data_IF_031839024764
#
_entry.id   IF_031839024764
#
_cell.length_a   1.000
_cell.length_b   1.000
_cell.length_c   1.000
_cell.angle_alpha   90.00
_cell.angle_beta   90.00
_cell.angle_gamma   90.00
#
_symmetry.space_group_name_H-M   'P 1'
#
loop_
_entity.id
_entity.type
_entity.pdbx_description
1 polymer ?
#
# COMPACT_ATOMS: atom_id res chain seq x y z
N UNK A 1 -12.66 28.66 8.56
CA UNK A 1 -13.36 27.71 9.08
C UNK A 1 -12.40 26.39 8.56
N UNK A 2 -11.14 26.39 9.04
CA UNK A 2 -10.14 25.01 8.64
C UNK A 2 -9.10 24.58 10.28
N UNK A 3 -9.61 24.77 11.44
CA UNK A 3 -9.48 24.51 12.93
C UNK A 3 -9.76 23.24 12.84
N UNK A 4 -10.61 22.25 12.52
CA UNK A 4 -11.61 21.58 13.21
C UNK A 4 -10.02 19.83 12.44
N UNK A 5 -10.08 20.17 11.32
CA UNK A 5 -8.70 19.01 10.97
C UNK A 5 -7.28 19.18 11.87
N UNK A 6 -7.14 20.45 12.28
CA UNK A 6 -5.83 20.25 13.36
C UNK A 6 -6.23 20.05 14.75
N UNK A 7 -7.27 20.69 15.13
CA UNK A 7 -7.71 19.96 16.37
C UNK A 7 -7.57 18.51 16.61
N UNK A 8 -8.32 17.43 15.68
CA UNK A 8 -8.18 16.18 15.45
C UNK A 8 -7.02 15.73 15.23
N UNK A 9 -6.36 16.07 15.02
CA UNK A 9 -4.58 15.54 14.65
C UNK A 9 -3.99 16.01 15.94
N UNK A 10 -4.07 16.83 16.11
CA UNK A 10 -3.63 16.91 17.82
C UNK A 10 -4.16 15.70 19.18
N UNK A 11 -5.81 15.52 18.90
CA UNK A 11 -6.26 14.58 19.85
C UNK A 11 -5.33 13.44 19.18
N UNK A 12 -5.10 12.74 18.16
CA UNK A 12 -4.65 11.27 17.75
C UNK A 12 -2.95 11.03 17.96
N UNK A 13 -2.53 11.93 18.27
CA UNK A 13 -1.03 11.88 18.57
C UNK A 13 -0.94 11.52 17.54
N UNK A 14 0.62 11.19 17.60
CA UNK A 14 1.51 10.67 16.26
C UNK A 14 1.73 9.24 16.34
N UNK A 15 1.35 9.22 14.85
CA UNK A 15 1.34 7.81 14.73
C UNK A 15 2.06 6.68 15.28
N UNK A 16 2.09 5.54 15.64
CA UNK A 16 2.73 4.42 15.90
C UNK A 16 3.85 4.46 14.71
N UNK A 17 3.54 4.60 13.49
CA UNK A 17 4.90 4.45 12.25
C UNK A 17 5.35 5.91 12.32
N UNK A 18 5.00 6.80 12.95
CA UNK A 18 5.90 7.97 12.82
C UNK A 18 7.55 8.04 12.72
N UNK A 19 8.28 8.06 11.90
CA UNK A 19 9.68 8.04 11.71
C UNK A 19 10.00 6.25 10.55
N UNK A 20 9.26 5.46 10.56
CA UNK A 20 9.08 4.21 9.53
C UNK A 20 9.48 4.77 8.14
N UNK A 21 10.37 4.22 7.50
CA UNK A 21 10.38 4.28 5.88
C UNK A 21 11.13 2.93 5.40
N UNK A 22 9.72 2.36 4.42
CA UNK A 22 10.31 1.04 4.00
C UNK A 22 11.11 0.88 2.84
N UNK A 23 12.36 -0.07 3.51
CA UNK A 23 13.62 -0.32 2.46
C UNK A 23 12.93 -1.20 1.48
N UNK A 24 12.98 -0.55 0.37
CA UNK A 24 12.37 -1.45 -1.25
C UNK A 24 13.50 -1.90 -1.40
N UNK A 25 15.06 -2.31 -1.39
CA UNK A 25 15.66 -2.81 -2.06
C UNK A 25 15.61 -4.11 -2.05
N UNK A 26 14.95 -5.15 -1.23
CA UNK A 26 14.97 -6.85 -1.15
C UNK A 26 13.53 -7.14 -2.32
N UNK A 27 12.96 -5.95 -2.76
CA UNK A 27 11.94 -6.29 -3.27
C UNK A 27 11.12 -5.51 -4.46
N UNK A 28 13.01 -5.05 -5.14
CA UNK A 28 12.56 -3.85 -6.19
C UNK A 28 11.79 -4.67 -7.48
N UNK A 29 12.24 -5.94 -7.72
CA UNK A 29 11.22 -6.65 -8.71
C UNK A 29 9.77 -6.64 -8.71
N UNK A 30 9.52 -7.30 -7.63
CA UNK A 30 8.03 -6.99 -7.23
C UNK A 30 7.45 -5.70 -7.63
N UNK A 31 7.82 -4.60 -6.89
CA UNK A 31 7.53 -3.07 -6.99
C UNK A 31 7.00 -2.73 -8.77
N UNK A 32 8.43 -3.41 -9.51
CA UNK A 32 8.23 -3.16 -10.90
C UNK A 32 7.19 -3.80 -11.86
N UNK A 33 6.78 -5.14 -11.13
CA UNK A 33 5.63 -5.77 -11.65
C UNK A 33 4.37 -5.10 -10.57
N UNK A 34 3.96 -4.96 -9.70
CA UNK A 34 2.96 -4.47 -9.06
C UNK A 34 2.72 -3.39 -10.04
N UNK A 35 4.07 -2.14 -10.16
CA UNK A 35 3.24 -0.84 -11.06
C UNK A 35 2.94 -0.97 -12.45
N UNK A 36 3.10 -2.37 -13.14
CA UNK A 36 2.53 -2.65 -14.65
C UNK A 36 1.36 -2.96 -14.24
N UNK A 37 0.77 -3.61 -13.42
CA UNK A 37 -0.39 -4.19 -13.30
C UNK A 37 -0.84 -2.97 -12.92
N UNK A 38 -0.48 -2.10 -11.76
CA UNK A 38 -1.43 -1.24 -11.48
C UNK A 38 -1.64 0.21 -12.53
N UNK A 39 -0.87 0.59 -13.63
CA UNK A 39 -0.84 1.02 -14.61
C UNK A 39 -2.61 0.41 -15.58
N UNK A 40 -1.90 -0.94 -15.95
CA UNK A 40 -3.23 -1.66 -16.78
C UNK A 40 -4.45 -1.50 -16.25
N UNK A 41 -4.43 -2.54 -14.56
CA UNK A 41 -5.75 -2.62 -14.44
C UNK A 41 -6.32 -1.68 -13.03
N UNK A 42 -5.32 -1.52 -12.28
CA UNK A 42 -6.13 -0.20 -11.08
C UNK A 42 -6.40 0.89 -11.60
N UNK A 43 -5.66 1.80 -12.36
CA UNK A 43 -5.77 2.97 -12.69
C UNK A 43 -6.87 2.96 -13.42
N UNK A 44 -7.36 2.08 -14.42
CA UNK A 44 -9.04 2.14 -15.25
C UNK A 44 -9.72 2.29 -13.79
N UNK A 45 -9.66 1.39 -12.94
CA UNK A 45 -10.77 0.59 -11.96
C UNK A 45 -11.27 2.29 -11.21
N UNK A 46 -9.99 2.89 -10.29
CA UNK A 46 -9.95 3.96 -9.98
C UNK A 46 -10.70 5.28 -10.39
N UNK A 47 -10.94 5.83 -11.59
CA UNK A 47 -11.64 6.28 -12.34
C UNK A 47 -12.96 6.05 -12.83
N UNK A 48 -13.37 4.63 -12.57
CA UNK A 48 -14.66 4.21 -12.84
C UNK A 48 -14.52 3.70 -14.42
N UNK A 49 -13.62 3.59 -15.21
CA UNK A 49 -13.62 2.84 -16.50
C UNK A 49 -13.21 1.73 -16.57
N UNK A 50 -14.66 0.75 -16.42
CA UNK A 50 -15.21 -0.55 -16.35
C UNK A 50 -16.51 -0.76 -16.75
N UNK A 51 -16.52 -2.01 -17.17
CA UNK A 51 -17.61 -2.78 -18.04
C UNK A 51 -18.43 -3.77 -17.12
N UNK A 52 -17.34 -3.76 -16.21
CA UNK A 52 -18.27 -5.05 -15.12
C UNK A 52 -17.30 -4.76 -13.61
N UNK A 53 -17.25 -4.28 -13.06
CA UNK A 53 -16.33 -4.02 -11.63
C UNK A 53 -15.90 -4.78 -10.68
N UNK A 54 -17.34 -6.19 -10.87
CA UNK A 54 -16.56 -6.65 -9.74
C UNK A 54 -15.62 -8.16 -10.60
N UNK A 55 -15.90 -8.22 -11.98
CA UNK A 55 -15.00 -9.10 -12.73
C UNK A 55 -13.62 -8.35 -12.90
N UNK A 56 -13.69 -7.21 -13.33
CA UNK A 56 -12.63 -6.15 -13.38
C UNK A 56 -11.60 -6.36 -11.65
N UNK A 57 -12.01 -6.01 -11.05
CA UNK A 57 -11.60 -6.29 -10.21
C UNK A 57 -10.90 -7.43 -9.35
N UNK A 58 -11.65 -8.61 -9.46
CA UNK A 58 -11.14 -10.22 -9.82
C UNK A 58 -10.11 -10.06 -10.22
N UNK A 59 -9.91 -10.09 -11.45
CA UNK A 59 -8.40 -10.14 -12.48
C UNK A 59 -7.86 -9.15 -11.80
N UNK A 60 -8.09 -7.84 -11.40
CA UNK A 60 -6.91 -7.20 -11.16
C UNK A 60 -5.91 -7.57 -9.93
N UNK A 61 -7.03 -8.26 -8.55
CA UNK A 61 -6.74 -8.34 -7.67
C UNK A 61 -5.90 -9.85 -8.23
N UNK A 62 -6.14 -10.53 -8.74
CA UNK A 62 -5.46 -11.97 -9.68
C UNK A 62 -3.89 -11.53 -9.81
N UNK A 63 -4.01 -10.37 -11.24
CA UNK A 63 -2.75 -10.11 -11.28
C UNK A 63 -2.30 -9.13 -10.03
N UNK A 64 -2.42 -8.34 -9.37
CA UNK A 64 -1.24 -7.92 -8.50
C UNK A 64 -1.12 -9.26 -7.55
N UNK A 65 -1.42 -9.94 -6.93
CA UNK A 65 -0.85 -10.93 -6.31
C UNK A 65 0.23 -12.34 -6.89
N UNK A 66 0.04 -11.97 -8.85
CA UNK A 66 0.92 -12.69 -9.22
C UNK A 66 2.16 -11.65 -9.47
N UNK A 67 1.73 -10.43 -9.25
CA UNK A 67 2.96 -9.75 -9.34
C UNK A 67 3.61 -9.84 -8.20
N UNK A 68 3.55 -10.21 -7.35
CA UNK A 68 4.54 -10.25 -5.92
C UNK A 68 4.04 -9.40 -4.87
N UNK A 69 2.40 -8.99 -4.74
CA UNK A 69 1.95 -8.73 -3.96
C UNK A 69 1.93 -9.25 -2.43
N UNK A 70 1.82 -10.70 -2.20
CA UNK A 70 2.26 -11.14 -0.84
C UNK A 70 3.46 -11.59 -0.56
N UNK A 71 4.34 -11.42 -1.45
CA UNK A 71 6.13 -10.84 -1.14
C UNK A 71 5.99 -9.41 -0.37
N UNK A 72 5.73 -8.59 -0.88
CA UNK A 72 6.07 -6.99 -0.45
C UNK A 72 4.98 -6.60 0.73
N UNK A 73 3.79 -7.64 1.09
CA UNK A 73 2.59 -7.57 2.39
C UNK A 73 3.93 -8.32 3.50
N UNK A 74 4.78 -9.57 3.11
CA UNK A 74 5.67 -9.99 4.32
C UNK A 74 6.92 -9.29 3.99
N UNK A 75 7.64 -8.92 3.21
CA UNK A 75 9.05 -7.98 3.63
C UNK A 75 8.41 -6.44 4.26
N UNK A 76 6.99 -6.34 3.68
CA UNK A 76 6.84 -5.01 4.82
C UNK A 76 6.36 -5.35 5.98
N UNK A 77 5.65 -6.34 6.01
CA UNK A 77 5.47 -7.22 8.06
C UNK A 77 6.51 -7.06 8.71
N UNK A 78 7.97 -7.64 8.04
CA UNK A 78 9.06 -8.34 8.49
C UNK A 78 9.97 -6.41 9.22
N UNK A 79 9.82 -5.50 8.39
CA UNK A 79 10.53 -4.19 8.62
C UNK A 79 9.44 -3.55 9.37
N UNK A 80 8.93 -3.59 9.33
CA UNK A 80 7.73 -3.10 11.02
C UNK A 80 7.98 -3.57 12.15
N UNK A 81 7.69 -4.83 12.27
CA UNK A 81 8.51 -6.14 13.36
C UNK A 81 9.75 -5.40 13.90
N UNK A 82 10.52 -5.20 13.01
CA UNK A 82 12.33 -4.63 13.37
C UNK A 82 11.86 -2.81 13.51
N UNK A 83 11.49 -2.61 13.22
CA UNK A 83 10.91 -0.99 13.77
C UNK A 83 10.39 -0.67 14.80
N UNK A 84 9.17 -1.83 15.45
CA UNK A 84 8.04 -1.97 16.54
C UNK A 84 9.34 -2.59 17.50
N UNK A 85 10.36 -3.53 17.32
CA UNK A 85 11.32 -3.93 18.39
C UNK A 85 12.27 -2.66 18.72
N UNK A 86 12.85 -1.85 18.02
CA UNK A 86 13.56 -0.44 17.98
C UNK A 86 13.39 0.35 18.92
N UNK A 87 11.75 0.24 18.89
CA UNK A 87 11.24 1.29 19.73
C UNK A 87 10.61 1.20 21.10
N UNK A 88 11.32 -0.24 21.56
CA UNK A 88 11.16 -0.38 22.54
C UNK A 88 12.10 -0.46 23.97
#
# INVERSE_FOLDING_TARGET
MHSEGAKRAVENGESPLAGFRFDTVPITAELAAMEAVRSHYIVPLSVGMSEGIDADLALARQQMSEAGFPSFMKELQIQLDAFAAMKR
#
